data_IF_901540873590
#
_entry.id   IF_901540873590
#
_cell.length_a   1.000
_cell.length_b   1.000
_cell.length_c   1.000
_cell.angle_alpha   90.00
_cell.angle_beta   90.00
_cell.angle_gamma   90.00
#
_symmetry.space_group_name_H-M   'P 1'
#
loop_
_entity.id
_entity.type
_entity.pdbx_description
1 polymer ?
#
# COMPACT_ATOMS: atom_id res chain seq x y z
N UNK A 1 -30.78 5.81 -42.01
CA UNK A 1 -30.84 4.60 -41.48
C UNK A 1 -29.86 4.44 -40.83
N UNK A 2 -30.13 4.15 -39.32
CA UNK A 2 -28.63 4.86 -38.54
C UNK A 2 -28.52 3.10 -38.11
N UNK A 3 -27.03 3.38 -38.10
CA UNK A 3 -26.36 2.03 -37.63
C UNK A 3 -26.20 2.03 -36.10
N UNK A 4 -26.48 1.65 -35.60
CA UNK A 4 -25.92 1.86 -33.90
C UNK A 4 -25.15 0.66 -33.79
N UNK A 5 -23.67 1.31 -33.55
CA UNK A 5 -22.74 0.07 -32.73
C UNK A 5 -22.34 0.05 -31.53
N UNK A 6 -23.00 -0.77 -30.58
CA UNK A 6 -22.64 -1.69 -29.75
C UNK A 6 -21.03 -2.51 -29.62
N UNK A 7 -20.44 -1.13 -28.85
CA UNK A 7 -18.95 -1.84 -28.56
C UNK A 7 -19.49 -2.28 -26.90
N UNK A 8 -19.47 -3.77 -26.79
CA UNK A 8 -19.36 -4.36 -25.99
C UNK A 8 -18.22 -4.92 -25.40
N UNK A 9 -17.65 -3.73 -23.94
CA UNK A 9 -16.42 -3.73 -23.34
C UNK A 9 -16.13 -5.09 -22.94
N UNK A 10 -15.13 -6.23 -23.59
CA UNK A 10 -15.00 -6.85 -23.25
C UNK A 10 -14.30 -7.10 -21.56
N UNK A 11 -14.92 -7.11 -20.74
CA UNK A 11 -14.36 -6.87 -19.33
C UNK A 11 -13.15 -7.89 -19.11
N UNK A 12 -11.70 -7.63 -19.47
CA UNK A 12 -10.87 -8.27 -19.07
C UNK A 12 -10.55 -8.36 -17.89
N UNK A 13 -10.37 -9.42 -17.04
CA UNK A 13 -10.64 -9.73 -15.46
C UNK A 13 -8.90 -10.39 -15.58
N UNK A 14 -7.80 -9.74 -16.12
CA UNK A 14 -6.94 -9.97 -15.84
C UNK A 14 -6.02 -10.55 -13.96
N UNK A 15 -6.57 -11.17 -14.09
CA UNK A 15 -6.10 -11.88 -12.23
C UNK A 15 -4.11 -12.17 -12.56
N UNK A 16 -3.82 -11.12 -12.62
CA UNK A 16 -2.48 -10.95 -12.28
C UNK A 16 -2.17 -11.88 -11.01
N UNK A 17 -1.27 -13.08 -10.82
CA UNK A 17 -0.92 -13.38 -9.82
C UNK A 17 -0.69 -12.37 -8.67
N UNK A 18 -0.56 -12.13 -7.91
CA UNK A 18 -0.05 -10.87 -6.50
C UNK A 18 1.61 -10.82 -6.54
N UNK A 19 2.36 -10.19 -7.01
CA UNK A 19 3.60 -10.19 -6.25
C UNK A 19 3.09 -8.33 -6.13
N UNK A 20 3.18 -7.81 -4.74
CA UNK A 20 2.65 -6.41 -4.81
C UNK A 20 3.57 -5.78 -5.15
N UNK A 21 4.15 -4.66 -5.30
CA UNK A 21 5.19 -3.90 -5.59
C UNK A 21 6.00 -2.91 -4.33
N UNK A 22 6.54 -2.73 -4.31
CA UNK A 22 6.94 -1.53 -2.94
C UNK A 22 6.52 -0.22 -2.90
N UNK A 23 5.71 0.18 -2.46
CA UNK A 23 4.93 1.51 -2.25
C UNK A 23 6.31 2.75 -2.37
N UNK A 24 7.20 2.61 -2.69
CA UNK A 24 8.45 3.59 -2.60
C UNK A 24 9.59 2.97 -3.37
N UNK A 25 10.70 3.52 -3.84
CA UNK A 25 11.84 2.76 -4.40
C UNK A 25 11.31 1.53 -5.97
N UNK A 26 12.41 1.02 -6.44
CA UNK A 26 12.37 -0.12 -7.33
C UNK A 26 13.06 -1.32 -7.00
N UNK A 27 13.58 -1.74 -7.46
CA UNK A 27 14.83 -3.01 -7.65
C UNK A 27 16.51 -1.76 -7.18
N UNK A 28 16.83 -2.25 -6.70
CA UNK A 28 16.72 -3.44 -5.21
C UNK A 28 15.33 -2.33 -4.29
N UNK A 29 14.58 -3.30 -3.28
CA UNK A 29 13.65 -2.59 -2.07
C UNK A 29 14.42 -1.66 -1.59
N UNK A 30 13.46 -0.69 -0.72
CA UNK A 30 13.53 0.36 -0.36
C UNK A 30 14.47 -0.30 1.31
N UNK A 31 15.12 0.31 1.87
CA UNK A 31 15.46 0.15 3.17
C UNK A 31 14.26 0.61 4.29
N UNK A 32 14.00 -0.71 5.31
CA UNK A 32 13.00 -0.52 6.39
C UNK A 32 14.08 0.27 7.38
N UNK A 33 13.81 1.70 7.74
CA UNK A 33 14.34 2.28 8.53
C UNK A 33 13.85 1.79 9.94
N UNK A 34 12.52 1.26 10.10
CA UNK A 34 11.59 0.82 11.37
C UNK A 34 10.41 -0.18 11.03
N UNK A 35 10.47 -1.28 11.54
CA UNK A 35 10.24 -2.55 11.13
C UNK A 35 8.67 -2.65 11.87
N UNK A 36 8.23 -3.40 11.55
CA UNK A 36 6.62 -3.97 12.37
C UNK A 36 6.75 -4.34 14.11
N UNK A 37 6.16 -3.36 14.48
CA UNK A 37 6.17 -3.63 16.29
C UNK A 37 4.21 -3.80 16.56
N UNK A 38 3.87 -4.41 16.69
CA UNK A 38 2.58 -4.89 16.82
C UNK A 38 2.19 -4.08 18.37
N UNK A 39 1.22 -3.16 18.96
CA UNK A 39 1.19 -3.01 19.72
C UNK A 39 0.72 -4.14 21.16
N UNK A 40 0.66 -4.02 22.00
CA UNK A 40 0.27 -5.24 22.82
C UNK A 40 -1.32 -5.05 23.17
N UNK A 41 -1.63 -3.94 23.09
CA UNK A 41 -3.13 -3.59 23.08
C UNK A 41 -3.36 -1.91 22.31
N UNK A 42 -4.78 -1.93 22.26
CA UNK A 42 -4.77 -0.85 20.88
C UNK A 42 -4.56 0.29 21.19
N UNK A 43 -4.39 1.04 22.75
CA UNK A 43 -3.70 2.25 23.18
C UNK A 43 -1.91 1.89 23.61
N UNK A 44 -1.99 0.88 23.33
CA UNK A 44 0.12 0.31 23.91
C UNK A 44 1.18 0.93 22.83
N UNK A 45 1.91 1.76 23.73
CA UNK A 45 3.60 2.04 22.22
C UNK A 45 3.76 0.83 21.36
N UNK A 46 4.19 0.78 20.27
CA UNK A 46 4.28 -0.21 19.53
C UNK A 46 4.28 0.95 18.19
N UNK A 47 4.64 -0.03 16.68
CA UNK A 47 4.66 0.54 15.45
C UNK A 47 3.71 -0.39 14.36
N UNK A 48 2.54 0.16 14.19
CA UNK A 48 1.44 -0.44 13.12
C UNK A 48 1.78 -0.10 11.59
N UNK A 49 2.53 -0.43 11.27
CA UNK A 49 3.26 -0.63 10.10
C UNK A 49 5.33 -0.51 10.12
N UNK A 50 5.45 -0.11 8.93
CA UNK A 50 7.08 -0.10 8.71
C UNK A 50 7.10 1.26 7.97
N UNK A 51 8.18 1.77 8.19
CA UNK A 51 8.80 2.64 7.74
C UNK A 51 9.69 2.38 6.94
N UNK A 52 9.72 3.30 5.59
CA UNK A 52 10.48 3.29 4.66
C UNK A 52 11.34 4.10 4.38
N UNK A 53 12.83 4.32 4.05
CA UNK A 53 13.50 5.06 3.87
C UNK A 53 12.94 5.56 2.29
N UNK A 54 12.51 6.71 2.41
CA UNK A 54 11.68 7.87 1.11
C UNK A 54 12.33 9.16 1.20
N UNK A 55 12.86 9.97 0.36
CA UNK A 55 13.53 11.22 0.28
C UNK A 55 11.86 12.07 -0.08
N UNK A 56 11.44 13.21 0.39
CA UNK A 56 10.89 14.13 -0.17
C UNK A 56 10.22 14.06 -1.34
N UNK A 57 9.23 13.82 -1.62
CA UNK A 57 8.00 14.45 -2.96
C UNK A 57 8.86 13.04 -4.00
N UNK A 58 9.46 11.87 -3.28
CA UNK A 58 9.59 10.86 -4.43
C UNK A 58 7.31 10.05 -4.75
N UNK A 59 7.55 9.54 -5.75
CA UNK A 59 6.26 9.06 -5.99
C UNK A 59 5.86 7.95 -4.79
N UNK A 60 4.63 7.37 -4.37
CA UNK A 60 4.34 6.25 -3.59
C UNK A 60 3.32 6.08 -5.23
N UNK A 61 3.79 4.65 -4.84
CA UNK A 61 2.79 3.94 -5.90
C UNK A 61 1.95 2.87 -4.86
N UNK A 62 0.95 2.59 -5.76
CA UNK A 62 -0.17 1.66 -5.34
C UNK A 62 0.56 0.26 -5.39
N UNK A 63 0.79 -0.60 -4.21
CA UNK A 63 1.29 -1.82 -3.78
C UNK A 63 0.82 -2.76 -5.01
N UNK A 64 -0.92 -2.78 -4.62
CA UNK A 64 -1.45 -3.41 -5.09
C UNK A 64 -2.65 -2.56 -5.65
N UNK A 65 -3.66 -3.46 -6.85
CA UNK A 65 -5.14 -2.68 -7.14
C UNK A 65 -6.31 -2.74 -6.18
N UNK A 66 -6.35 -1.45 -6.16
CA UNK A 66 -7.31 -1.32 -5.41
C UNK A 66 -8.01 0.15 -5.53
N UNK A 67 -9.41 0.45 -4.29
CA UNK A 67 -9.61 1.92 -4.71
C UNK A 67 -9.09 2.84 -3.26
N UNK A 68 -9.17 4.05 -3.59
CA UNK A 68 -9.13 4.86 -2.58
C UNK A 68 -9.84 5.49 -2.14
N UNK A 69 -10.23 5.29 -0.66
CA UNK A 69 -11.06 5.06 0.70
C UNK A 69 -10.75 6.23 1.88
N UNK A 70 -9.59 7.13 1.31
CA UNK A 70 -9.36 8.25 1.89
C UNK A 70 -7.92 8.83 1.40
N UNK A 71 -8.17 10.38 1.35
CA UNK A 71 -7.45 11.09 0.90
C UNK A 71 -7.06 12.72 1.29
N UNK A 72 -6.57 12.67 2.73
CA UNK A 72 -6.35 13.83 2.86
C UNK A 72 -5.80 14.18 4.88
N UNK A 73 -5.99 14.56 5.32
CA UNK A 73 -4.94 15.78 6.85
C UNK A 73 -5.90 14.47 7.84
N UNK A 74 -5.32 13.50 8.69
CA UNK A 74 -4.71 13.14 9.65
C UNK A 74 -4.11 13.72 11.13
N UNK A 75 -4.38 14.29 11.92
CA UNK A 75 -3.46 14.67 12.97
C UNK A 75 -2.54 16.00 12.33
N UNK A 76 -3.27 16.30 11.41
CA UNK A 76 -1.84 17.56 10.60
C UNK A 76 -1.06 16.65 9.65
N UNK A 77 -1.39 15.82 9.26
CA UNK A 77 -0.50 14.74 8.52
C UNK A 77 -1.44 14.48 7.45
N UNK A 78 -0.70 14.42 6.26
CA UNK A 78 -1.66 14.18 4.77
C UNK A 78 -1.87 12.33 4.92
N UNK A 79 -2.52 11.53 4.65
CA UNK A 79 -2.88 10.02 4.81
C UNK A 79 -3.54 9.95 3.56
N UNK A 80 -3.08 8.78 2.41
CA UNK A 80 -3.86 8.05 1.64
C UNK A 80 -4.31 6.43 2.08
N UNK A 81 -5.37 6.31 2.06
CA UNK A 81 -5.91 4.83 1.91
C UNK A 81 -6.16 4.42 1.05
N UNK A 82 -6.16 2.82 0.75
CA UNK A 82 -6.19 2.13 -0.59
C UNK A 82 -7.07 1.12 0.48
N UNK A 83 -8.11 0.42 -0.27
CA UNK A 83 -8.95 -0.69 -0.07
C UNK A 83 -9.07 -1.70 -0.95
N UNK A 84 -8.62 -3.11 -0.61
CA UNK A 84 -8.25 -3.93 -1.36
C UNK A 84 -9.34 -4.68 -1.65
N UNK A 85 -9.96 -5.24 -2.75
CA UNK A 85 -10.60 -5.55 -3.08
C UNK A 85 -10.72 -7.13 -3.17
N UNK A 86 -11.32 -8.45 -2.64
CA UNK A 86 -11.38 -9.98 -2.65
C UNK A 86 -10.13 -10.32 -1.72
N UNK A 87 -9.44 -9.46 -0.82
CA UNK A 87 -8.92 -9.88 0.37
C UNK A 87 -9.71 -9.90 1.96
N UNK A 88 -11.07 -10.78 1.55
CA UNK A 88 -11.79 -11.20 2.66
C UNK A 88 -12.60 -10.24 3.21
N UNK A 89 -13.44 -10.44 4.55
CA UNK A 89 -14.26 -9.83 5.07
C UNK A 89 -14.35 -9.63 6.21
N UNK A 90 -13.57 -8.19 6.80
CA UNK A 90 -13.63 -6.90 5.93
C UNK A 90 -12.26 -6.97 4.77
N UNK A 91 -12.28 -6.54 3.73
CA UNK A 91 -11.27 -6.04 3.07
C UNK A 91 -10.04 -5.74 3.48
N UNK A 92 -8.98 -5.92 3.39
CA UNK A 92 -7.62 -5.64 3.57
C UNK A 92 -7.92 -3.66 3.26
N UNK A 93 -7.11 -2.78 3.89
CA UNK A 93 -6.54 -1.48 3.51
C UNK A 93 -5.30 -1.48 4.08
N UNK A 94 -4.75 -0.75 3.05
CA UNK A 94 -3.22 0.03 3.28
C UNK A 94 -3.57 1.56 3.24
N UNK A 95 -2.75 2.07 4.12
CA UNK A 95 -1.85 3.45 4.19
C UNK A 95 -0.93 3.79 4.08
N UNK A 96 -0.75 5.09 3.52
CA UNK A 96 0.38 5.82 3.55
C UNK A 96 0.67 7.24 4.06
N UNK A 97 1.57 7.28 4.90
CA UNK A 97 1.93 8.65 5.26
C UNK A 97 3.11 9.01 5.76
N UNK A 98 3.79 10.33 5.99
CA UNK A 98 3.07 11.04 5.38
C UNK A 98 3.18 11.96 3.82
N UNK A 99 2.37 12.34 3.36
CA UNK A 99 1.98 12.45 1.89
C UNK A 99 1.06 13.60 1.69
N UNK A 100 1.04 13.59 0.68
CA UNK A 100 0.37 14.82 -0.72
C UNK A 100 -0.44 13.90 -1.75
N UNK A 101 -1.52 13.52 -1.39
CA UNK A 101 -2.61 12.76 -1.94
C UNK A 101 -2.74 13.30 -3.44
N UNK A 102 -2.08 12.34 -4.61
CA UNK A 102 -2.53 12.78 -6.10
C UNK A 102 -3.47 12.08 -6.23
N UNK A 103 -4.63 11.19 -6.26
CA UNK A 103 -5.96 10.96 -6.61
C UNK A 103 -6.65 10.99 -5.53
N UNK A 104 -8.30 11.33 -5.71
CA UNK A 104 -9.31 11.71 -4.71
C UNK A 104 -9.78 10.08 -4.46
N UNK A 105 -10.39 10.60 -3.12
CA UNK A 105 -11.47 9.27 -2.64
C UNK A 105 -12.23 8.90 -3.74
N UNK A 106 -12.79 7.50 -3.87
CA UNK A 106 -13.51 6.84 -4.59
C UNK A 106 -12.94 6.64 -5.78
N UNK A 107 -11.18 6.91 -6.26
CA UNK A 107 -11.43 6.44 -7.55
C UNK A 107 -10.73 5.42 -7.39
N UNK A 108 -11.06 4.35 -8.71
CA UNK A 108 -9.89 3.14 -8.96
C UNK A 108 -8.49 3.27 -9.00
N UNK A 109 -7.59 2.19 -9.15
CA UNK A 109 -6.26 2.97 -9.31
C UNK A 109 -5.62 1.17 -9.29
N UNK A 110 -4.62 1.04 -10.34
CA UNK A 110 -4.01 -0.23 -10.79
C UNK A 110 -2.71 -0.20 -9.86
N UNK A 111 -2.22 -1.37 -9.70
CA UNK A 111 -1.28 -1.59 -9.19
C UNK A 111 0.28 -1.07 -9.48
N UNK A 112 0.74 -0.14 -9.14
CA UNK A 112 1.89 0.79 -10.27
C UNK A 112 1.69 2.20 -9.91
N UNK A 113 0.34 2.35 -10.24
CA UNK A 113 -0.15 3.67 -10.19
C UNK A 113 0.14 4.41 -9.09
N UNK A 114 1.29 5.58 -9.69
CA UNK A 114 1.17 7.01 -8.54
C UNK A 114 -0.09 6.93 -8.19
N UNK A 115 -0.29 7.44 -6.43
CA UNK A 115 -1.05 7.90 -5.53
C UNK A 115 -0.89 8.94 -5.00
N UNK A 116 0.59 9.62 -4.43
CA UNK A 116 0.64 10.27 -3.51
C UNK A 116 2.18 10.52 -3.94
N UNK A 117 2.74 11.76 -3.62
CA UNK A 117 4.13 12.27 -2.93
C UNK A 117 4.48 12.31 -1.42
N UNK A 118 5.55 11.40 -1.38
CA UNK A 118 6.12 12.09 0.26
C UNK A 118 5.97 12.74 0.43
N UNK A 119 6.05 13.69 1.93
CA UNK A 119 6.17 14.94 2.68
C UNK A 119 6.96 14.87 3.38
N UNK A 120 7.94 15.54 3.97
CA UNK A 120 8.74 15.64 5.09
C UNK A 120 8.38 15.34 6.58
N UNK A 121 8.67 14.74 6.53
CA UNK A 121 8.25 14.30 8.60
C UNK A 121 9.52 14.45 9.21
N UNK A 122 8.65 14.69 10.98
CA UNK A 122 9.94 14.48 12.22
C UNK A 122 9.96 13.39 12.71
N UNK A 123 9.21 12.43 12.22
CA UNK A 123 9.02 11.26 13.47
C UNK A 123 10.60 9.83 12.77
N UNK A 124 11.52 10.49 11.63
CA UNK A 124 12.37 9.86 11.62
C UNK A 124 13.18 10.93 11.15
N UNK A 125 14.83 10.65 11.53
CA UNK A 125 16.07 11.02 11.54
C UNK A 125 16.32 11.96 9.93
N UNK A 126 15.54 10.76 8.73
CA UNK A 126 15.70 11.08 7.57
C UNK A 126 14.34 10.98 7.28
N UNK A 127 13.77 11.36 5.84
CA UNK A 127 12.63 11.18 5.58
C UNK A 127 11.77 9.92 5.21
N UNK A 128 10.97 9.07 5.81
CA UNK A 128 10.34 8.10 5.79
C UNK A 128 8.91 8.21 5.03
N UNK A 129 8.73 6.96 4.48
CA UNK A 129 7.19 6.81 4.20
C UNK A 129 6.54 5.46 5.32
N UNK A 130 5.38 6.28 6.08
CA UNK A 130 4.43 5.11 7.04
C UNK A 130 3.91 4.05 6.28
N UNK A 131 3.80 2.55 6.21
CA UNK A 131 3.06 2.11 5.27
C UNK A 131 2.62 1.41 6.36
N UNK A 132 1.19 1.12 6.88
CA UNK A 132 0.52 -0.07 6.78
C UNK A 132 -0.84 -0.38 6.40
N UNK A 133 -0.86 -1.81 7.07
CA UNK A 133 -2.13 -2.64 6.66
C UNK A 133 -2.74 -2.87 7.89
N UNK A 134 -4.10 -2.94 7.20
CA UNK A 134 -5.24 -3.37 9.02
C UNK A 134 -6.52 -4.03 8.21
N UNK A 135 -7.06 -5.22 8.73
CA UNK A 135 -8.20 -5.66 8.15
C UNK A 135 -9.52 -5.42 9.45
N UNK A 136 -10.26 -4.56 9.17
CA UNK A 136 -11.53 -4.06 10.44
C UNK A 136 -10.73 -2.84 11.57
N UNK A 137 -10.71 -3.36 12.35
CA UNK A 137 -9.75 -2.73 13.28
C UNK A 137 -8.34 -2.84 13.44
N UNK A 138 -7.87 -4.29 13.09
CA UNK A 138 -7.06 -4.95 13.67
C UNK A 138 -5.94 -4.91 12.63
N UNK A 139 -4.63 -3.99 13.40
CA UNK A 139 -3.43 -3.99 12.40
C UNK A 139 -2.50 -5.16 12.12
N UNK A 140 -2.26 -5.05 10.72
CA UNK A 140 -1.16 -6.36 10.18
C UNK A 140 0.21 -5.60 10.01
N UNK A 141 0.80 -6.81 9.94
CA UNK A 141 2.15 -5.94 8.93
C UNK A 141 1.98 -6.03 7.46
N UNK A 142 2.25 -4.79 6.82
CA UNK A 142 2.25 -4.57 5.27
C UNK A 142 3.38 -5.27 4.17
N UNK A 143 4.51 -6.02 4.93
CA UNK A 143 5.39 -6.91 4.19
C UNK A 143 4.34 -8.07 4.16
N UNK A 144 3.15 -8.09 4.64
CA UNK A 144 2.44 -9.59 3.89
C UNK A 144 1.89 -9.23 2.83
N UNK A 145 2.25 -8.14 1.84
CA UNK A 145 1.65 -7.80 0.34
C UNK A 145 3.14 -8.38 -0.36
N UNK A 146 4.19 -7.70 0.26
CA UNK A 146 4.99 -7.85 -0.79
C UNK A 146 6.06 -9.31 -0.99
N UNK A 147 5.07 -10.50 0.27
CA UNK A 147 5.67 -11.88 0.08
C UNK A 147 5.29 -12.57 -1.24
N UNK A 148 6.01 -13.04 -2.20
CA UNK A 148 5.49 -13.91 -3.46
C UNK A 148 5.35 -15.39 -2.31
N UNK A 149 4.30 -16.16 -3.24
CA UNK A 149 4.19 -17.54 -2.09
C UNK A 149 5.51 -18.53 -1.74
N UNK A 150 5.14 -19.06 -1.14
CA UNK A 150 5.53 -19.71 -0.19
C UNK A 150 7.49 -20.09 -0.54
N UNK A 151 8.17 -19.64 0.26
CA UNK A 151 9.38 -19.74 0.26
C UNK A 151 9.71 -21.31 0.40
N UNK A 152 10.01 -21.67 -0.91
CA UNK A 152 10.63 -23.44 -1.01
C UNK A 152 12.46 -23.34 -0.14
N UNK A 153 12.55 -23.44 0.98
CA UNK A 153 14.01 -24.07 1.07
C UNK A 153 14.55 -24.63 0.26
N UNK A 154 15.59 -24.41 0.23
CA UNK A 154 16.93 -25.20 -1.07
C UNK A 154 17.40 -26.76 0.01
N UNK A 155 17.19 -28.11 -0.16
CA UNK A 155 17.35 -28.88 0.56
C UNK A 155 18.95 -28.92 0.73
N UNK A 156 19.25 -28.64 1.92
CA UNK A 156 20.80 -28.86 2.11
C UNK A 156 20.85 -29.90 2.39
N UNK A 157 21.55 -31.19 1.33
CA UNK A 157 21.97 -32.35 1.59
C UNK A 157 21.17 -33.21 1.27
N UNK A 158 21.31 -34.57 0.35
CA UNK A 158 21.24 -35.82 0.30
C UNK A 158 22.74 -36.50 0.20
#
# INVERSE_FOLDING_TARGET
>A
MHFTTYVTTCVTTLFLALGALWPVGGPPPPEIVRGWQPPPGPYAAGHRGVDLAAPPDVPVLAPVAGTVTFAGPVGGRGVLTLTLPGTGTPPLRTTFSPVTPLVPAGAPVAAGTPIARVTPSTHCPETCLHWGLLRGDRYLNPLLLTKRGPSRLLPLGG
#
